data_IF_023917839327
#
_entry.id   IF_023917839327
#
_cell.length_a   1.000
_cell.length_b   1.000
_cell.length_c   1.000
_cell.angle_alpha   90.00
_cell.angle_beta   90.00
_cell.angle_gamma   90.00
#
_symmetry.space_group_name_H-M   'P 1'
#
loop_
_entity.id
_entity.type
_entity.pdbx_description
1 polymer ?
#
# COMPACT_ATOMS: atom_id res chain seq x y z
N UNK A 1 -9.43 4.13 18.14
CA UNK A 1 -10.11 3.48 19.00
C UNK A 1 -11.00 3.20 19.80
N UNK A 2 -10.40 3.93 20.68
CA UNK A 2 -11.16 4.39 22.27
C UNK A 2 -10.48 3.90 23.20
N UNK A 3 -9.60 2.85 23.17
CA UNK A 3 -8.87 2.14 24.21
C UNK A 3 -7.76 3.30 25.04
N UNK A 4 -8.17 4.41 24.97
CA UNK A 4 -7.79 5.27 25.76
C UNK A 4 -7.25 5.26 27.09
N UNK A 5 -8.28 4.59 28.05
CA UNK A 5 -8.25 3.90 29.70
C UNK A 5 -7.40 3.05 29.68
N UNK A 6 -6.58 2.47 28.74
CA UNK A 6 -5.84 0.82 29.07
C UNK A 6 -4.47 1.64 29.21
N UNK A 7 -4.10 2.92 28.42
CA UNK A 7 -2.82 3.62 28.52
C UNK A 7 -2.85 4.38 29.88
N UNK A 8 -3.94 4.63 30.28
CA UNK A 8 -3.83 6.02 31.23
C UNK A 8 -3.56 5.41 32.66
N UNK A 9 -2.78 5.86 33.53
CA UNK A 9 -1.66 4.84 34.90
C UNK A 9 -3.71 5.06 35.73
N UNK A 10 -3.94 6.11 35.85
CA UNK A 10 -5.12 6.15 37.05
C UNK A 10 -6.46 5.53 36.48
N UNK A 11 -6.86 5.53 35.11
CA UNK A 11 -8.12 4.35 35.03
C UNK A 11 -7.86 3.44 34.12
N UNK A 12 -6.65 2.94 33.99
CA UNK A 12 -6.25 1.42 33.27
C UNK A 12 -6.91 0.43 34.45
N UNK A 13 -8.14 -0.48 33.95
CA UNK A 13 -8.55 -1.26 34.86
C UNK A 13 -8.15 -2.76 34.66
N UNK A 14 -7.05 -3.59 35.01
CA UNK A 14 -6.57 -4.94 34.58
C UNK A 14 -6.29 -5.61 36.02
N UNK A 15 -7.70 -5.65 36.68
CA UNK A 15 -8.24 -6.45 37.73
C UNK A 15 -8.10 -7.86 37.12
N UNK A 16 -8.63 -7.93 35.86
CA UNK A 16 -8.24 -9.76 35.82
C UNK A 16 -6.85 -9.84 35.52
N UNK A 17 -6.08 -9.49 35.47
CA UNK A 17 -4.56 -9.99 35.52
C UNK A 17 -3.77 -9.76 36.72
N UNK A 18 -4.07 -8.85 37.65
CA UNK A 18 -3.35 -8.30 38.81
C UNK A 18 -3.94 -8.76 39.77
N UNK A 19 -5.54 -8.22 39.91
CA UNK A 19 -6.43 -8.56 41.39
C UNK A 19 -6.35 -7.45 41.61
N UNK A 20 -5.62 -6.50 41.77
CA UNK A 20 -5.30 -4.64 42.15
C UNK A 20 -5.70 -4.11 41.31
N UNK A 21 -6.73 -3.11 41.27
CA UNK A 21 -7.28 -2.26 40.95
C UNK A 21 -5.89 -0.77 40.51
N UNK A 22 -5.97 -0.06 39.64
CA UNK A 22 -5.11 0.80 38.71
C UNK A 22 -3.83 0.93 39.50
N UNK A 23 -3.42 -0.46 39.39
CA UNK A 23 -2.02 -0.74 39.65
C UNK A 23 -0.90 -0.71 38.23
N UNK A 24 -1.99 -1.66 37.50
CA UNK A 24 -1.38 -1.17 36.23
C UNK A 24 -1.88 -0.73 35.12
N UNK A 25 -1.44 -0.40 34.29
CA UNK A 25 -1.31 0.18 32.59
C UNK A 25 -0.35 -0.41 31.32
N UNK A 26 -0.84 0.03 30.65
CA UNK A 26 -0.36 -0.69 29.19
C UNK A 26 0.72 0.51 28.91
N UNK A 27 1.79 0.47 28.56
CA UNK A 27 2.97 1.79 28.58
C UNK A 27 2.44 1.73 26.81
N UNK A 28 3.11 0.67 26.72
CA UNK A 28 3.44 0.45 24.72
C UNK A 28 2.78 -0.72 24.10
N UNK A 29 2.33 -0.40 23.14
CA UNK A 29 2.15 -1.83 21.82
C UNK A 29 2.75 -1.01 20.22
N UNK A 30 3.58 -2.40 20.09
CA UNK A 30 4.20 -2.06 18.99
C UNK A 30 3.80 -3.38 18.22
N UNK A 31 3.70 -3.46 17.10
CA UNK A 31 3.28 -4.42 15.93
C UNK A 31 4.37 -4.08 14.71
N UNK A 32 5.18 -4.61 14.57
CA UNK A 32 5.91 -4.51 13.36
C UNK A 32 6.06 -6.09 12.29
N UNK A 33 5.85 -5.57 11.00
CA UNK A 33 5.32 -6.53 10.11
C UNK A 33 5.98 -6.46 9.07
N UNK A 34 6.72 -7.62 8.40
CA UNK A 34 7.81 -7.19 7.37
C UNK A 34 7.18 -8.41 6.39
N UNK A 35 6.81 -7.50 5.14
CA UNK A 35 6.64 -8.06 4.06
C UNK A 35 8.29 -8.28 2.58
N UNK A 36 8.34 -9.18 2.02
CA UNK A 36 9.06 -9.55 1.11
C UNK A 36 8.64 -9.88 0.00
N UNK A 37 8.92 -9.99 -1.18
CA UNK A 37 8.63 -10.17 -2.33
C UNK A 37 9.49 -10.79 -3.18
N UNK A 38 9.38 -11.96 -3.17
CA UNK A 38 10.71 -12.87 -3.94
C UNK A 38 10.36 -12.95 -5.29
N UNK A 39 10.57 -12.51 -6.19
CA UNK A 39 10.59 -12.58 -7.90
C UNK A 39 10.90 -14.12 -8.27
N UNK A 40 9.96 -14.83 -8.97
CA UNK A 40 10.28 -16.46 -9.18
C UNK A 40 11.46 -16.70 -9.85
N UNK A 41 11.87 -17.76 -9.51
CA UNK A 41 13.13 -18.40 -9.68
C UNK A 41 14.78 -17.53 -9.94
N UNK A 42 14.60 -16.48 -10.22
CA UNK A 42 16.18 -15.75 -10.40
C UNK A 42 16.92 -15.69 -9.05
N UNK A 43 17.55 -16.61 -8.56
CA UNK A 43 18.29 -15.91 -7.15
C UNK A 43 19.01 -14.92 -7.44
N UNK A 44 18.91 -14.46 -7.75
CA UNK A 44 19.68 -12.85 -8.27
C UNK A 44 19.30 -11.71 -8.15
N UNK A 45 18.16 -11.61 -8.30
CA UNK A 45 17.05 -10.26 -8.41
C UNK A 45 17.24 -9.52 -6.72
N UNK A 46 17.06 -8.16 -7.16
CA UNK A 46 17.02 -7.90 -6.04
C UNK A 46 15.68 -7.95 -4.94
N UNK A 47 15.52 -8.08 -3.91
CA UNK A 47 13.79 -8.77 -3.47
C UNK A 47 13.51 -7.17 -2.57
N UNK A 48 12.31 -6.82 -3.02
CA UNK A 48 11.85 -5.54 -2.89
C UNK A 48 11.57 -6.17 -1.08
N UNK A 49 11.75 -5.99 -0.02
CA UNK A 49 11.74 -5.97 1.42
C UNK A 49 10.95 -4.79 1.68
N UNK A 50 9.91 -4.36 2.50
CA UNK A 50 9.55 -3.56 3.22
C UNK A 50 8.91 -3.89 4.84
N UNK A 51 8.97 -3.00 5.48
CA UNK A 51 9.28 -2.99 6.99
C UNK A 51 8.06 -2.06 7.47
N UNK A 52 6.85 -2.10 8.11
CA UNK A 52 5.11 -1.95 8.85
C UNK A 52 5.98 -1.83 10.26
N UNK A 53 6.09 -0.57 10.69
CA UNK A 53 5.81 0.80 10.52
C UNK A 53 7.12 1.20 10.09
N UNK A 54 6.90 2.00 8.88
CA UNK A 54 8.09 2.56 8.19
C UNK A 54 9.46 3.27 9.03
N UNK A 55 10.76 3.04 9.03
CA UNK A 55 11.36 3.21 9.73
C UNK A 55 11.38 4.46 9.44
N UNK A 56 11.65 5.63 9.65
CA UNK A 56 11.68 7.14 9.79
C UNK A 56 12.46 7.64 8.41
N UNK A 57 11.80 8.23 8.08
CA UNK A 57 11.49 8.73 6.24
C UNK A 57 13.08 9.42 6.17
N UNK A 58 13.99 9.96 7.42
CA UNK A 58 15.26 10.65 7.02
C UNK A 58 16.33 9.21 6.88
N UNK A 59 15.91 7.76 6.96
CA UNK A 59 16.63 6.42 6.80
C UNK A 59 16.35 5.88 5.24
N UNK A 60 15.39 6.29 5.02
CA UNK A 60 14.94 6.42 3.62
C UNK A 60 15.37 7.13 2.75
N UNK A 61 15.28 8.57 2.89
CA UNK A 61 16.31 9.21 1.85
C UNK A 61 17.57 9.33 1.76
N UNK A 62 18.51 9.03 2.74
CA UNK A 62 19.58 8.21 2.79
C UNK A 62 20.11 7.72 1.87
N UNK A 63 19.39 6.60 1.58
CA UNK A 63 19.49 5.46 0.64
C UNK A 63 19.46 5.50 -0.88
N UNK A 64 18.25 7.11 -0.86
CA UNK A 64 18.61 7.08 -2.40
C UNK A 64 19.03 8.69 -2.86
N UNK A 65 19.64 9.23 -1.78
CA UNK A 65 20.19 10.36 -1.97
C UNK A 65 21.81 10.06 -2.98
N UNK A 66 22.17 9.24 -2.70
CA UNK A 66 23.73 9.08 -2.93
C UNK A 66 23.93 9.06 -4.51
N UNK A 67 23.13 8.50 -5.37
CA UNK A 67 23.11 8.81 -6.84
C UNK A 67 22.43 9.45 -7.83
N UNK A 68 21.99 10.62 -6.75
CA UNK A 68 21.09 11.66 -8.14
C UNK A 68 21.80 12.97 -7.95
N UNK A 69 21.92 13.17 -8.77
CA UNK A 69 22.59 14.81 -9.01
C UNK A 69 21.38 16.26 -8.50
N UNK A 70 22.38 17.22 -7.97
CA UNK A 70 21.17 18.14 -7.49
C UNK A 70 20.59 18.71 -8.54
N UNK A 71 20.02 18.39 -10.00
CA UNK A 71 19.32 19.72 -10.14
C UNK A 71 17.99 19.69 -11.25
N UNK A 72 16.83 18.77 -10.61
CA UNK A 72 15.72 18.21 -11.27
C UNK A 72 15.14 18.88 -10.35
N UNK A 73 14.37 19.78 -9.94
CA UNK A 73 13.25 20.79 -9.83
C UNK A 73 12.19 20.32 -9.78
N UNK A 74 11.37 19.88 -9.11
CA UNK A 74 10.07 19.99 -8.60
C UNK A 74 8.98 19.57 -9.67
N UNK A 75 9.14 18.88 -10.73
CA UNK A 75 7.64 18.50 -11.68
C UNK A 75 7.33 16.98 -10.80
N UNK A 76 6.29 17.74 -9.38
CA UNK A 76 5.58 16.05 -9.25
C UNK A 76 4.68 15.47 -10.79
N UNK A 77 5.14 14.12 -11.04
CA UNK A 77 4.34 13.60 -12.38
C UNK A 77 2.91 13.66 -12.32
N UNK A 78 2.24 14.84 -12.85
CA UNK A 78 1.18 14.87 -13.53
C UNK A 78 0.45 13.33 -14.19
N UNK A 79 1.16 12.32 -14.17
CA UNK A 79 1.07 11.28 -15.43
C UNK A 79 0.01 10.17 -14.35
N UNK A 80 -0.86 10.74 -13.05
CA UNK A 80 -2.34 10.50 -12.28
C UNK A 80 -2.97 10.35 -13.59
N UNK A 81 -3.07 11.19 -14.46
CA UNK A 81 -4.38 11.20 -15.01
C UNK A 81 -4.30 10.23 -17.23
N UNK A 82 -2.80 10.15 -16.91
CA UNK A 82 -2.82 9.17 -18.08
C UNK A 82 -2.79 7.90 -18.21
N UNK A 83 -3.19 6.95 -17.17
CA UNK A 83 -3.42 5.44 -16.87
C UNK A 83 -5.01 5.50 -17.54
N UNK A 84 -6.14 6.31 -16.98
CA UNK A 84 -7.29 6.42 -18.06
C UNK A 84 -7.36 7.01 -18.82
N UNK A 85 -6.26 7.58 -19.97
CA UNK A 85 -6.23 7.61 -21.20
C UNK A 85 -5.74 6.22 -22.34
N UNK A 86 -7.51 5.67 -22.25
CA UNK A 86 -7.40 4.43 -23.38
C UNK A 86 -6.99 5.77 -25.06
N UNK A 87 -5.90 5.31 -25.28
CA UNK A 87 -6.37 5.96 -26.81
C UNK A 87 -6.79 5.82 -27.78
N UNK A 88 -8.40 4.92 -27.52
CA UNK A 88 -9.38 4.72 -28.44
C UNK A 88 -10.15 5.77 -27.97
N UNK A 89 -9.89 5.94 -26.22
CA UNK A 89 -11.24 7.33 -25.60
C UNK A 89 -11.84 8.20 -26.69
N UNK A 90 -12.49 8.27 -27.77
CA UNK A 90 -12.99 9.23 -28.56
C UNK A 90 -14.23 9.77 -27.39
N UNK A 91 -14.15 10.92 -26.53
CA UNK A 91 -15.44 11.35 -26.04
C UNK A 91 -16.47 11.71 -26.93
N UNK A 92 -16.91 11.75 -28.13
CA UNK A 92 -17.15 12.54 -29.26
C UNK A 92 -18.24 10.87 -29.21
N UNK A 93 -18.06 9.83 -28.69
CA UNK A 93 -18.96 8.89 -28.96
C UNK A 93 -19.68 8.42 -27.71
N UNK A 94 -19.60 9.13 -26.44
CA UNK A 94 -20.82 9.36 -25.64
C UNK A 94 -21.92 10.22 -25.48
N UNK A 95 -22.05 11.61 -26.92
CA UNK A 95 -22.62 11.91 -27.68
C UNK A 95 -23.91 11.10 -28.00
N UNK A 96 -23.43 10.24 -28.46
CA UNK A 96 -24.59 9.29 -29.31
C UNK A 96 -25.51 8.40 -28.50
N UNK A 97 -26.68 8.50 -28.53
CA UNK A 97 -27.69 7.39 -27.97
C UNK A 97 -26.93 6.01 -27.66
N UNK A 98 -26.97 5.20 -26.00
CA UNK A 98 -26.81 4.20 -25.72
C UNK A 98 -27.16 2.88 -26.84
N UNK A 99 -27.93 2.94 -27.65
CA UNK A 99 -28.10 1.70 -28.99
C UNK A 99 -27.17 1.73 -30.21
N UNK A 100 -26.75 2.99 -29.94
CA UNK A 100 -25.70 3.14 -31.31
C UNK A 100 -24.49 3.51 -30.61
N UNK A 101 -24.11 3.04 -29.61
CA UNK A 101 -22.53 3.22 -29.15
C UNK A 101 -22.16 2.37 -29.60
N UNK A 102 -21.38 2.23 -30.22
CA UNK A 102 -20.57 0.55 -30.07
C UNK A 102 -20.47 0.34 -28.62
N UNK A 103 -20.84 -1.18 -29.12
CA UNK A 103 -20.77 -1.97 -27.64
C UNK A 103 -19.43 -2.60 -27.80
N UNK A 104 -18.91 -2.55 -25.96
CA UNK A 104 -17.41 -2.90 -26.39
C UNK A 104 -17.02 -4.20 -26.45
N UNK A 105 -17.49 -4.68 -27.68
CA UNK A 105 -17.49 -5.89 -28.14
C UNK A 105 -15.99 -6.01 -28.92
N UNK A 106 -15.05 -5.52 -27.97
CA UNK A 106 -13.05 -5.06 -28.04
C UNK A 106 -12.72 -6.80 -29.22
N UNK A 107 -12.45 -6.77 -30.29
CA UNK A 107 -11.27 -7.79 -30.18
C UNK A 107 -10.58 -8.22 -29.31
N UNK A 108 -10.24 -9.34 -28.23
CA UNK A 108 -9.65 -9.22 -27.35
C UNK A 108 -7.62 -8.86 -27.35
N UNK A 109 -7.39 -8.02 -27.12
CA UNK A 109 -6.56 -8.27 -26.60
C UNK A 109 -6.45 -8.33 -25.33
N UNK A 110 -5.99 -9.26 -24.52
CA UNK A 110 -6.20 -10.41 -23.45
C UNK A 110 -6.03 -9.37 -22.28
N UNK A 111 -6.73 -9.28 -21.20
CA UNK A 111 -6.69 -7.99 -20.34
C UNK A 111 -5.25 -8.42 -20.00
N UNK A 112 -4.11 -6.95 -20.05
CA UNK A 112 -3.21 -7.57 -18.96
C UNK A 112 -3.31 -6.59 -17.20
N UNK A 113 -3.07 -7.65 -16.49
CA UNK A 113 -2.99 -6.64 -14.86
C UNK A 113 -1.63 -6.08 -14.92
N UNK A 114 -1.52 -4.87 -14.59
CA UNK A 114 0.21 -3.98 -13.90
C UNK A 114 -0.12 -3.54 -12.59
N UNK A 115 1.10 -4.02 -11.87
CA UNK A 115 1.04 -3.38 -10.68
C UNK A 115 2.19 -2.25 -10.29
N UNK A 116 2.47 -1.28 -11.89
CA UNK A 116 3.26 0.02 -11.78
C UNK A 116 2.94 0.82 -10.80
N UNK A 117 2.12 1.03 -9.90
CA UNK A 117 1.87 2.11 -9.16
C UNK A 117 1.16 1.48 -7.78
N UNK A 118 1.44 2.71 -6.83
CA UNK A 118 1.10 2.08 -5.50
C UNK A 118 -0.09 1.60 -5.67
N UNK A 119 -0.17 0.56 -4.66
CA UNK A 119 -1.12 -0.68 -4.58
C UNK A 119 -2.23 -1.13 -3.19
N UNK A 120 -2.97 -1.11 -3.03
CA UNK A 120 -3.37 -1.92 -1.11
C UNK A 120 -3.24 -3.30 -1.60
N UNK A 121 -2.50 -4.28 -1.00
CA UNK A 121 -2.70 -5.82 -0.83
C UNK A 121 -3.17 -5.83 0.51
N UNK A 122 -3.80 -7.60 0.25
CA UNK A 122 -3.94 -8.38 1.11
C UNK A 122 -3.99 -9.55 1.30
N UNK A 123 -3.29 -10.50 2.53
CA UNK A 123 -3.28 -11.54 2.99
C UNK A 123 -4.19 -12.03 3.41
N UNK A 124 -5.37 -12.82 2.80
CA UNK A 124 -6.14 -13.04 3.51
C UNK A 124 -5.98 -14.94 3.57
N UNK A 125 -7.00 -15.43 5.12
CA UNK A 125 -6.85 -16.60 4.90
C UNK A 125 -8.20 -17.31 4.69
N UNK A 126 -7.95 -17.75 3.38
CA UNK A 126 -9.51 -18.01 2.43
C UNK A 126 -10.40 -18.63 3.45
N UNK A 127 -10.58 -20.30 4.32
CA UNK A 127 -10.90 -20.80 5.21
C UNK A 127 -11.98 -20.20 6.03
N UNK A 128 -11.12 -19.44 7.08
CA UNK A 128 -11.39 -18.16 8.55
C UNK A 128 -12.31 -17.28 8.00
N UNK A 129 -11.51 -16.46 6.65
CA UNK A 129 -11.82 -15.24 5.79
C UNK A 129 -10.84 -13.98 6.60
N UNK A 130 -10.15 -14.19 7.55
CA UNK A 130 -9.04 -13.84 8.61
C UNK A 130 -8.39 -12.85 7.60
N UNK A 131 -8.11 -11.64 7.39
CA UNK A 131 -7.71 -10.62 7.16
C UNK A 131 -5.49 -10.74 7.82
N UNK A 132 -4.90 -11.79 7.73
CA UNK A 132 -3.34 -11.59 8.26
C UNK A 132 -2.91 -10.98 8.05
N UNK A 133 -2.69 -10.04 6.58
CA UNK A 133 -1.75 -8.59 6.78
C UNK A 133 -2.27 -7.85 5.47
N UNK A 134 -2.52 -6.41 5.97
CA UNK A 134 -2.95 -5.59 4.86
C UNK A 134 -1.44 -4.45 4.97
N UNK A 135 -1.72 -4.42 3.93
CA UNK A 135 -0.73 -2.93 3.72
C UNK A 135 -0.44 -1.98 2.61
N UNK A 136 -0.04 -0.85 2.10
CA UNK A 136 0.12 -0.73 0.75
C UNK A 136 1.69 -0.57 0.04
N UNK A 137 1.70 -1.58 -0.92
CA UNK A 137 2.98 -1.48 -1.63
C UNK A 137 2.98 -0.29 -2.41
N UNK A 138 4.00 0.46 -2.73
CA UNK A 138 4.43 1.42 -3.26
C UNK A 138 5.85 1.27 -3.84
N UNK A 139 5.55 0.51 -5.00
CA UNK A 139 6.39 0.01 -6.26
C UNK A 139 7.87 1.02 -6.67
N UNK A 140 9.06 1.22 -5.60
CA UNK A 140 9.94 2.08 -6.49
C UNK A 140 10.11 1.70 -7.57
N UNK A 141 10.31 2.80 -8.75
CA UNK A 141 10.59 2.65 -10.81
C UNK A 141 12.23 1.95 -9.86
N UNK A 142 12.17 0.94 -10.02
CA UNK A 142 13.81 0.35 -10.09
C UNK A 142 14.05 1.33 -11.51
N UNK A 143 15.40 1.57 -11.05
CA UNK A 143 16.09 2.34 -12.11
C UNK A 143 16.48 1.67 -13.54
#
# INVERSE_FOLDING_TARGET
MGLHELFHPEQADLRGLNGIPNELHLADILQINNFATCGDRKIGESHHSEIYPATSLKARRARYLQNVPTDLEEQEPRDYQRAFHDPFYDPTLLALPLSQRPRQARIPDVPRLRFDRPFLYFIRHNPTGLILHMGRFNPRLLP
#
